data_IF_075688011450
#
_entry.id   IF_075688011450
#
_cell.length_a   1.000
_cell.length_b   1.000
_cell.length_c   1.000
_cell.angle_alpha   90.00
_cell.angle_beta   90.00
_cell.angle_gamma   90.00
#
_symmetry.space_group_name_H-M   'P 1'
#
loop_
_entity.id
_entity.type
_entity.pdbx_description
1 polymer ?
#
# COMPACT_ATOMS: atom_id res chain seq x y z
N UNK A 1 18.55 -4.68 15.99
CA UNK A 1 17.39 -5.03 15.74
C UNK A 1 17.05 -6.70 16.48
N UNK A 2 16.41 -6.48 17.27
CA UNK A 2 16.01 -7.64 17.67
C UNK A 2 15.67 -8.92 16.87
N UNK A 3 16.24 -10.16 17.15
CA UNK A 3 15.08 -11.07 16.51
C UNK A 3 13.48 -11.03 16.10
N UNK A 4 12.83 -10.91 17.05
CA UNK A 4 11.54 -10.72 16.72
C UNK A 4 11.21 -9.36 16.14
N UNK A 5 11.83 -8.81 16.19
CA UNK A 5 11.12 -7.68 15.26
C UNK A 5 11.74 -8.10 14.08
N UNK A 6 12.50 -9.17 13.45
CA UNK A 6 12.96 -8.65 12.34
C UNK A 6 12.31 -10.25 11.53
N UNK A 7 11.43 -10.77 12.57
CA UNK A 7 10.18 -11.76 11.74
C UNK A 7 9.18 -10.88 11.56
N UNK A 8 8.45 -10.12 12.05
CA UNK A 8 7.38 -9.10 11.77
C UNK A 8 7.36 -9.15 10.30
N UNK A 9 6.53 -9.66 9.38
CA UNK A 9 6.24 -9.33 8.34
C UNK A 9 5.63 -7.13 7.97
N UNK A 10 6.17 -6.79 7.37
CA UNK A 10 5.76 -5.33 7.22
C UNK A 10 5.37 -5.50 5.52
N UNK A 11 4.36 -4.67 4.91
CA UNK A 11 3.77 -4.84 3.75
C UNK A 11 3.18 -3.60 3.45
N UNK A 12 3.13 -2.79 1.97
CA UNK A 12 1.94 -1.68 1.60
C UNK A 12 0.79 -2.34 1.44
N UNK A 13 0.57 -3.52 0.67
CA UNK A 13 -0.32 -4.32 0.08
C UNK A 13 -0.56 -5.08 0.33
N UNK A 14 -1.75 -6.43 0.42
CA UNK A 14 -1.70 -7.85 0.55
C UNK A 14 -3.13 -7.94 -0.72
N UNK A 15 -2.70 -9.24 -1.02
CA UNK A 15 -4.21 -9.37 -1.99
C UNK A 15 -4.81 -11.28 -1.11
N UNK A 16 -5.73 -11.46 -1.34
CA UNK A 16 -6.43 -12.49 -0.93
C UNK A 16 -6.52 -13.12 -1.99
N UNK A 17 -6.59 -15.10 -2.17
CA UNK A 17 -6.46 -16.05 -2.68
C UNK A 17 -7.03 -17.07 -1.97
N UNK A 18 -8.26 -17.71 -2.52
CA UNK A 18 -9.06 -18.63 -1.70
C UNK A 18 -8.60 -18.79 0.02
N UNK A 19 -7.99 -19.20 0.72
CA UNK A 19 -7.49 -18.92 2.24
C UNK A 19 -6.61 -18.63 2.49
N UNK A 20 -5.91 -17.86 1.79
CA UNK A 20 -4.48 -17.22 1.93
C UNK A 20 -4.13 -15.65 1.50
N UNK A 21 -3.86 -14.85 2.09
CA UNK A 21 -3.53 -13.25 1.74
C UNK A 21 -1.89 -13.71 1.66
N UNK A 22 -1.48 -13.33 0.38
CA UNK A 22 -0.23 -13.30 -0.38
C UNK A 22 0.08 -11.60 0.34
N UNK A 23 1.60 -11.73 0.18
CA UNK A 23 2.32 -10.37 1.00
C UNK A 23 3.73 -9.92 0.49
N UNK A 24 4.05 -9.31 -0.36
CA UNK A 24 5.57 -8.81 -0.38
C UNK A 24 6.21 -8.34 0.60
N UNK A 25 7.20 -8.78 1.31
CA UNK A 25 7.48 -8.03 2.51
C UNK A 25 8.12 -7.01 2.44
N UNK A 26 8.51 -5.69 2.93
CA UNK A 26 9.36 -4.69 2.86
C UNK A 26 10.24 -4.61 3.39
N UNK A 27 10.64 -5.46 4.46
CA UNK A 27 12.02 -5.10 4.83
C UNK A 27 13.53 -5.86 4.40
N UNK A 28 12.93 -6.97 3.50
CA UNK A 28 13.62 -8.12 2.59
C UNK A 28 12.94 -8.42 1.45
N UNK A 29 13.81 -8.87 0.41
CA UNK A 29 12.86 -9.75 -0.67
C UNK A 29 12.32 -11.17 -0.59
N UNK A 30 10.84 -11.15 -0.34
CA UNK A 30 10.05 -12.67 0.33
C UNK A 30 8.83 -11.77 0.17
N UNK A 31 8.38 -13.18 -0.65
CA UNK A 31 7.12 -13.41 -0.68
C UNK A 31 6.48 -14.51 0.01
N UNK A 32 5.28 -14.30 0.75
CA UNK A 32 4.93 -14.73 1.93
C UNK A 32 3.32 -14.99 1.65
N UNK A 33 2.99 -16.04 2.09
CA UNK A 33 1.23 -16.63 2.13
C UNK A 33 1.21 -16.45 3.87
N UNK A 34 -0.06 -15.85 3.85
CA UNK A 34 -0.61 -15.80 5.50
C UNK A 34 -2.05 -16.82 5.19
N UNK A 35 -1.96 -17.63 6.44
CA UNK A 35 -3.84 -18.68 6.37
C UNK A 35 -4.38 -17.68 6.65
N UNK A 36 -5.75 -17.53 6.85
CA UNK A 36 -6.81 -16.64 7.30
C UNK A 36 -7.18 -16.82 8.59
N UNK A 37 -7.34 -18.18 8.62
CA UNK A 37 -7.97 -18.91 9.95
C UNK A 37 -7.01 -18.57 11.46
N UNK A 38 -5.73 -18.74 10.38
CA UNK A 38 -4.95 -19.66 11.97
C UNK A 38 -4.05 -17.78 11.87
N UNK A 39 -3.33 -17.13 10.98
CA UNK A 39 -2.43 -16.19 10.66
C UNK A 39 -1.07 -16.94 10.75
N UNK A 40 -1.28 -18.46 10.40
CA UNK A 40 0.13 -19.08 10.32
C UNK A 40 0.83 -18.25 8.58
N UNK A 41 2.16 -18.29 8.82
CA UNK A 41 2.98 -17.48 7.93
C UNK A 41 3.91 -18.79 7.07
N UNK A 42 3.23 -18.80 5.74
CA UNK A 42 4.27 -19.62 4.88
C UNK A 42 5.55 -18.60 4.01
N UNK A 43 6.72 -19.21 3.91
CA UNK A 43 7.52 -18.43 2.57
C UNK A 43 7.08 -19.26 1.48
N UNK A 44 6.75 -18.38 0.16
CA UNK A 44 6.69 -19.11 -0.92
C UNK A 44 8.31 -18.93 -1.44
N UNK A 45 8.82 -17.79 -1.57
CA UNK A 45 10.04 -17.77 -2.35
C UNK A 45 10.56 -16.17 -2.29
N UNK A 46 11.67 -15.89 -3.01
CA UNK A 46 12.13 -14.40 -3.84
C UNK A 46 12.16 -14.07 -4.82
N UNK A 47 11.87 -13.01 -5.13
CA UNK A 47 11.63 -12.17 -6.50
C UNK A 47 13.47 -12.41 -7.07
N UNK A 48 13.57 -12.74 -8.13
CA UNK A 48 14.61 -13.53 -8.92
C UNK A 48 15.39 -12.05 -9.00
N UNK A 49 15.13 -11.20 -9.51
CA UNK A 49 15.47 -10.20 -9.81
C UNK A 49 16.61 -9.54 -8.75
N UNK A 50 16.46 -9.50 -7.60
CA UNK A 50 16.92 -8.31 -6.39
C UNK A 50 17.55 -9.08 -5.70
N UNK A 51 18.03 -8.72 -4.57
CA UNK A 51 19.34 -8.97 -3.47
C UNK A 51 17.62 -9.36 -2.46
N UNK A 52 18.77 -10.17 -1.33
CA UNK A 52 17.96 -10.74 -0.48
C UNK A 52 17.77 -9.42 0.34
N UNK A 53 18.52 -8.81 0.71
CA UNK A 53 18.13 -7.17 1.22
C UNK A 53 17.94 -5.94 1.19
N UNK A 54 17.04 -6.26 -0.58
CA UNK A 54 16.70 -5.23 -1.06
C UNK A 54 15.07 -5.09 -0.53
N UNK A 55 15.03 -3.41 0.23
CA UNK A 55 14.01 -3.11 0.78
C UNK A 55 12.57 -2.58 -0.25
N UNK A 56 11.72 -2.69 0.49
CA UNK A 56 10.16 -1.78 0.02
C UNK A 56 10.26 -2.24 -1.76
N UNK A 57 10.16 -3.74 -1.64
CA UNK A 57 9.95 -4.51 -3.70
C UNK A 57 8.79 -3.45 -4.42
N UNK A 58 7.47 -3.50 -3.78
CA UNK A 58 6.25 -3.55 -3.87
C UNK A 58 5.15 -2.71 -3.36
N UNK A 59 4.68 -1.76 -4.03
CA UNK A 59 3.66 -0.92 -3.53
C UNK A 59 2.18 -1.80 -3.46
N UNK A 60 1.86 -2.57 -4.77
CA UNK A 60 0.40 -3.33 -4.57
C UNK A 60 0.41 -4.60 -5.60
N UNK A 61 -0.61 -5.04 -5.19
CA UNK A 61 -0.82 -6.47 -5.65
C UNK A 61 -1.58 -6.70 -5.92
N UNK A 62 -2.14 -7.67 -7.84
CA UNK A 62 -3.09 -7.74 -8.00
C UNK A 62 -3.00 -9.29 -8.59
N UNK A 63 -4.04 -10.26 -8.05
CA UNK A 63 -4.35 -11.51 -8.33
C UNK A 63 -5.24 -11.37 -9.74
N UNK A 64 -5.01 -12.39 -10.78
CA UNK A 64 -6.17 -12.49 -12.17
C UNK A 64 -5.32 -13.49 -13.03
N UNK A 65 -6.12 -14.51 -13.25
CA UNK A 65 -5.58 -14.99 -14.24
C UNK A 65 -4.61 -16.46 -13.25
N UNK A 66 -4.87 -16.84 -12.09
CA UNK A 66 -3.76 -17.82 -10.96
C UNK A 66 -2.75 -17.27 -11.44
N UNK A 67 -2.45 -15.63 -11.25
CA UNK A 67 -1.48 -15.47 -11.15
C UNK A 67 -1.17 -13.81 -10.27
N UNK A 68 0.15 -13.70 -9.52
CA UNK A 68 0.21 -12.51 -8.60
C UNK A 68 0.67 -11.66 -9.23
N UNK A 69 0.32 -10.43 -9.90
CA UNK A 69 1.22 -9.21 -10.29
C UNK A 69 1.70 -8.02 -9.42
N UNK A 70 2.94 -7.82 -9.02
CA UNK A 70 3.40 -7.34 -7.84
C UNK A 70 3.89 -5.87 -8.60
N UNK A 71 3.54 -4.74 -8.38
CA UNK A 71 4.21 -3.33 -8.86
C UNK A 71 4.79 -2.94 -8.09
N UNK A 72 5.57 -2.30 -8.52
CA UNK A 72 6.51 -1.77 -8.04
C UNK A 72 6.54 -0.33 -6.93
N UNK A 73 7.26 -0.75 -5.46
CA UNK A 73 7.69 0.54 -4.82
C UNK A 73 9.19 1.33 -5.27
N UNK A 74 10.17 0.46 -4.54
CA UNK A 74 11.46 0.79 -5.07
C UNK A 74 11.97 0.03 -6.44
N UNK A 75 11.34 -1.40 -6.44
CA UNK A 75 11.48 -2.17 -7.87
C UNK A 75 11.70 -1.54 -8.78
N UNK A 76 11.87 -2.25 -9.75
CA UNK A 76 12.21 -1.65 -11.63
C UNK A 76 11.35 -2.71 -12.96
N UNK A 77 10.49 -3.70 -11.59
CA UNK A 77 9.64 -4.50 -12.33
C UNK A 77 8.59 -4.85 -12.30
N UNK A 78 7.17 -5.03 -13.22
CA UNK A 78 6.23 -5.74 -12.60
C UNK A 78 6.56 -7.26 -12.54
N UNK A 79 6.60 -8.02 -11.15
CA UNK A 79 6.99 -9.40 -10.84
C UNK A 79 5.86 -9.70 -10.71
N UNK A 80 5.98 -11.12 -11.30
CA UNK A 80 4.88 -12.08 -11.31
C UNK A 80 4.95 -13.54 -10.43
N UNK A 81 4.02 -13.94 -9.62
CA UNK A 81 4.31 -15.01 -9.46
C UNK A 81 3.23 -16.10 -10.28
N UNK A 82 3.57 -17.11 -10.61
CA UNK A 82 2.63 -18.12 -11.30
C UNK A 82 1.90 -19.01 -9.95
N UNK A 83 0.50 -18.78 -9.50
CA UNK A 83 0.42 -19.99 -8.79
C UNK A 83 0.35 -21.30 -9.07
N UNK A 84 0.04 -21.83 -10.41
CA UNK A 84 -0.02 -23.46 -10.73
C UNK A 84 1.26 -23.49 -11.15
N UNK A 85 2.35 -22.37 -11.93
CA UNK A 85 3.43 -23.54 -12.17
C UNK A 85 4.51 -22.84 -10.80
N UNK A 86 4.08 -22.70 -9.80
CA UNK A 86 5.06 -21.82 -8.72
C UNK A 86 6.55 -21.32 -9.03
N UNK A 87 6.27 -20.60 -10.24
CA UNK A 87 7.10 -19.26 -10.41
C UNK A 87 7.36 -18.10 -10.78
N UNK A 88 8.19 -17.73 -10.19
CA UNK A 88 8.74 -16.22 -10.58
C UNK A 88 9.13 -15.66 -12.28
N UNK A 89 8.73 -15.02 -12.48
CA UNK A 89 9.02 -13.89 -13.69
C UNK A 89 8.89 -12.76 -13.66
N UNK A 90 9.16 -12.03 -14.82
CA UNK A 90 8.74 -10.53 -14.49
C UNK A 90 9.04 -9.88 -15.85
N UNK A 91 8.77 -8.34 -15.95
CA UNK A 91 8.91 -6.90 -16.56
C UNK A 91 9.46 -6.03 -16.62
N UNK A 92 10.79 -5.65 -16.75
CA UNK A 92 11.52 -4.50 -16.70
C UNK A 92 10.63 -3.17 -17.02
N UNK A 93 10.54 -2.34 -16.33
CA UNK A 93 9.86 -0.83 -16.45
C UNK A 93 11.58 0.28 -16.89
N UNK A 94 12.32 0.22 -17.82
CA UNK A 94 13.13 0.87 -18.35
C UNK A 94 12.56 2.00 -18.81
N UNK A 95 11.20 3.03 -18.81
CA UNK A 95 11.38 3.81 -18.63
C UNK A 95 11.45 4.54 -17.48
N UNK A 96 10.76 4.08 -16.28
CA UNK A 96 10.94 4.15 -14.71
C UNK A 96 12.60 4.36 -14.24
N UNK A 97 13.12 3.21 -14.66
CA UNK A 97 14.23 3.15 -14.22
C UNK A 97 14.65 4.61 -14.77
N UNK A 98 14.86 4.83 -15.68
CA UNK A 98 15.55 5.95 -16.24
C UNK A 98 15.42 7.62 -15.62
N UNK A 99 14.12 7.55 -14.77
CA UNK A 99 13.66 9.10 -14.20
C UNK A 99 13.62 8.74 -12.87
N UNK A 100 14.11 7.66 -12.13
CA UNK A 100 14.30 7.63 -10.94
C UNK A 100 15.70 8.66 -10.47
N UNK A 101 14.53 9.11 -9.53
CA UNK A 101 15.66 10.32 -8.91
C UNK A 101 16.58 10.60 -7.78
N UNK A 102 16.30 9.17 -7.36
CA UNK A 102 17.33 8.12 -6.65
C UNK A 102 17.05 6.79 -6.27
N UNK A 103 17.81 5.66 -5.68
CA UNK A 103 17.34 4.58 -5.37
C UNK A 103 16.26 4.58 -4.68
N UNK A 104 15.96 5.01 -3.60
CA UNK A 104 14.85 4.94 -2.40
C UNK A 104 13.66 5.86 -2.81
N UNK A 105 13.10 6.03 -4.81
CA UNK A 105 12.28 6.71 -4.56
C UNK A 105 10.92 6.09 -5.58
N UNK A 106 9.81 5.79 -4.33
CA UNK A 106 8.37 5.27 -5.02
C UNK A 106 8.66 5.47 -6.79
N UNK A 107 8.30 4.17 -7.10
CA UNK A 107 7.60 4.38 -9.20
C UNK A 107 6.23 4.20 -8.94
N UNK A 108 5.59 3.45 -8.57
CA UNK A 108 4.04 3.32 -8.18
C UNK A 108 3.61 3.77 -7.51
N UNK A 109 1.99 4.34 -7.87
CA UNK A 109 1.02 4.19 -6.46
C UNK A 109 0.21 3.31 -6.40
N UNK A 110 -0.65 2.79 -7.54
CA UNK A 110 -1.65 1.88 -7.85
C UNK A 110 -1.74 1.37 -9.46
N UNK A 111 -2.33 0.44 -9.26
CA UNK A 111 -2.07 -0.29 -10.63
C UNK A 111 -3.46 -1.07 -10.91
N UNK A 112 -4.38 -0.43 -11.96
CA UNK A 112 -5.43 -0.85 -11.95
C UNK A 112 -5.81 -2.18 -13.18
N UNK A 113 -6.42 -3.06 -13.47
CA UNK A 113 -6.85 -4.04 -14.38
C UNK A 113 -8.39 -3.51 -14.91
N UNK A 114 -8.32 -3.19 -16.34
CA UNK A 114 -8.99 -3.44 -17.49
C UNK A 114 -8.97 -4.04 -18.92
N UNK A 115 -9.53 -4.82 -18.34
CA UNK A 115 -9.63 -6.60 -20.00
C UNK A 115 -8.45 -6.66 -19.71
N UNK A 116 -7.22 -7.15 -20.61
CA UNK A 116 -6.32 -7.93 -20.75
C UNK A 116 -5.02 -7.09 -19.68
N UNK A 117 -4.91 -5.61 -19.80
CA UNK A 117 -4.23 -5.19 -19.27
C UNK A 117 -4.06 -4.79 -18.05
N UNK A 118 -3.00 -4.06 -17.26
CA UNK A 118 -2.98 -3.05 -16.32
C UNK A 118 -2.48 -1.78 -16.83
N UNK A 119 -3.16 -1.01 -15.85
CA UNK A 119 -2.56 0.80 -16.05
C UNK A 119 -2.47 0.60 -14.93
N UNK A 120 -0.68 1.37 -14.86
CA UNK A 120 0.26 1.80 -13.51
C UNK A 120 0.30 3.25 -13.74
N UNK A 121 0.16 3.54 -12.64
CA UNK A 121 0.02 4.89 -12.15
C UNK A 121 1.21 5.41 -11.70
N UNK A 122 1.79 6.13 -12.38
CA UNK A 122 3.47 7.20 -11.72
C UNK A 122 3.02 7.84 -10.39
N UNK A 123 3.96 7.81 -9.52
CA UNK A 123 4.30 8.97 -8.60
C UNK A 123 4.47 10.11 -8.91
N UNK A 124 4.90 10.28 -9.78
CA UNK A 124 5.96 11.55 -10.53
C UNK A 124 5.30 12.05 -11.72
N UNK A 125 5.11 13.59 -11.71
CA UNK A 125 4.71 14.03 -13.17
C UNK A 125 5.31 13.98 -14.24
N UNK A 126 7.01 13.74 -13.91
CA UNK A 126 7.51 13.64 -15.40
C UNK A 126 7.47 11.68 -15.92
N UNK A 127 7.23 10.94 -14.95
CA UNK A 127 6.87 9.52 -15.34
C UNK A 127 5.56 9.46 -15.97
N UNK A 128 5.56 8.67 -16.95
CA UNK A 128 4.46 7.89 -17.82
C UNK A 128 3.62 6.94 -17.05
N UNK A 129 2.36 7.36 -17.21
CA UNK A 129 1.54 6.20 -16.79
C UNK A 129 1.78 4.77 -17.87
N UNK A 130 1.65 3.86 -16.64
CA UNK A 130 2.16 2.45 -18.06
C UNK A 130 1.21 1.50 -17.94
N UNK A 131 0.93 1.25 -18.81
CA UNK A 131 -0.22 0.04 -19.77
C UNK A 131 1.20 -1.20 -20.63
N UNK A 132 0.42 -2.29 -19.81
CA UNK A 132 1.01 -3.72 -19.83
C UNK A 132 0.28 -4.74 -20.11
N UNK A 133 0.55 -5.48 -20.75
CA UNK A 133 -0.34 -6.77 -21.25
C UNK A 133 -0.05 -7.79 -20.28
N UNK A 134 -1.36 -8.14 -19.74
CA UNK A 134 -0.77 -9.51 -19.06
C UNK A 134 -0.95 -10.69 -19.92
N UNK A 135 -0.92 -10.92 -20.85
CA UNK A 135 -1.06 -11.86 -21.77
C UNK A 135 0.29 -12.31 -22.74
N UNK A 136 0.94 -11.22 -22.86
CA UNK A 136 2.16 -10.79 -23.67
C UNK A 136 3.43 -10.59 -22.43
N UNK A 137 3.12 -10.41 -21.10
CA UNK A 137 3.86 -10.16 -20.25
C UNK A 137 5.08 -9.04 -20.51
N UNK A 138 4.83 -7.90 -21.06
CA UNK A 138 5.39 -6.94 -21.68
C UNK A 138 4.61 -5.50 -21.37
N UNK A 139 5.24 -4.25 -21.74
CA UNK A 139 4.78 -2.77 -21.43
C UNK A 139 4.40 -3.01 -22.94
N UNK A 140 3.12 -2.26 -23.20
CA UNK A 140 2.72 -2.34 -24.54
C UNK A 140 2.10 -0.48 -24.94
N UNK A 141 2.57 0.33 -23.61
CA UNK A 141 2.52 2.12 -24.54
C UNK A 141 2.68 2.00 -22.99
N UNK A 142 3.62 3.86 -23.14
CA UNK A 142 4.13 4.37 -22.16
C UNK A 142 2.94 5.58 -22.44
N UNK A 143 2.44 6.22 -21.36
CA UNK A 143 1.36 7.37 -21.78
C UNK A 143 1.64 8.41 -21.04
N UNK A 144 2.13 9.78 -21.47
CA UNK A 144 2.74 10.77 -21.13
C UNK A 144 1.36 11.73 -20.54
N UNK A 145 1.46 12.21 -19.11
CA UNK A 145 -0.11 12.80 -18.80
C UNK A 145 0.25 14.09 -19.32
N UNK A 146 -0.74 14.93 -19.63
CA UNK A 146 -0.79 16.21 -20.04
C UNK A 146 -0.81 17.34 -18.81
N UNK A 147 0.21 17.05 -18.10
CA UNK A 147 -0.41 18.27 -17.00
C UNK A 147 0.57 19.43 -16.98
N UNK A 148 -0.22 20.72 -16.83
CA UNK A 148 0.51 21.67 -16.83
C UNK A 148 1.47 21.78 -16.22
N UNK A 149 2.13 22.90 -16.74
CA UNK A 149 3.91 23.27 -15.87
C UNK A 149 3.44 23.83 -14.09
N UNK A 150 2.39 23.80 -13.90
CA UNK A 150 2.39 24.14 -12.33
C UNK A 150 1.90 22.68 -11.50
N UNK A 151 1.17 21.74 -12.28
CA UNK A 151 1.62 20.61 -12.02
C UNK A 151 2.79 20.15 -12.17
N UNK A 152 3.15 20.15 -13.46
CA UNK A 152 4.80 19.03 -13.14
C UNK A 152 5.36 19.48 -12.83
N UNK A 153 6.25 20.69 -11.80
CA UNK A 153 6.59 20.96 -10.96
C UNK A 153 6.31 20.48 -9.78
N UNK A 154 6.10 19.99 -9.51
CA UNK A 154 5.16 19.39 -7.83
C UNK A 154 6.10 17.95 -7.87
N UNK A 155 6.44 17.65 -6.94
CA UNK A 155 7.69 16.76 -6.48
C UNK A 155 7.30 15.43 -6.68
N UNK A 156 5.59 15.26 -6.33
CA UNK A 156 4.40 13.92 -6.22
C UNK A 156 3.28 14.58 -6.31
N UNK A 157 2.76 13.46 -7.01
CA UNK A 157 0.99 13.47 -7.62
C UNK A 157 0.64 13.06 -6.20
N UNK A 158 0.65 12.08 -5.57
CA UNK A 158 0.30 11.55 -4.46
C UNK A 158 0.70 10.62 -3.68
N UNK A 159 1.22 10.68 -2.40
CA UNK A 159 1.68 10.26 -1.40
C UNK A 159 1.01 9.10 -1.09
N UNK A 160 0.00 8.65 -1.12
CA UNK A 160 -0.90 7.53 -0.93
C UNK A 160 -1.50 6.42 -2.14
N UNK A 161 -1.66 5.85 -2.07
CA UNK A 161 -2.49 4.60 -2.71
C UNK A 161 -4.16 4.92 -3.38
N UNK A 162 -4.24 6.44 -3.19
CA UNK A 162 -5.80 6.59 -2.85
C UNK A 162 -6.21 7.27 -3.98
N UNK A 163 -6.04 6.33 -5.23
CA UNK A 163 -7.24 6.76 -6.39
C UNK A 163 -7.88 5.48 -6.15
N UNK A 164 -9.00 5.87 -7.39
CA UNK A 164 -9.88 5.03 -7.41
C UNK A 164 -10.23 4.88 -9.15
N UNK A 165 -10.67 3.63 -9.45
CA UNK A 165 -11.14 2.91 -11.03
C UNK A 165 -12.99 2.88 -10.79
N UNK A 166 -13.54 3.02 -11.65
CA UNK A 166 -14.72 2.93 -11.86
C UNK A 166 -15.02 2.94 -13.45
N UNK A 167 -15.60 1.85 -13.56
CA UNK A 167 -16.08 1.47 -15.15
C UNK A 167 -14.34 1.70 -15.70
N UNK A 168 -14.59 2.33 -17.21
CA UNK A 168 -13.50 2.28 -17.51
C UNK A 168 -12.55 3.76 -17.10
N UNK A 169 -12.99 4.42 -15.74
CA UNK A 169 -12.17 5.60 -15.83
C UNK A 169 -11.26 5.67 -14.30
N UNK A 170 -10.51 6.16 -14.05
CA UNK A 170 -9.78 6.39 -13.12
C UNK A 170 -9.26 7.76 -12.72
N UNK A 171 -9.96 7.57 -11.17
CA UNK A 171 -10.07 9.06 -10.61
C UNK A 171 -8.79 9.60 -9.36
N UNK A 172 -7.83 10.24 -10.16
CA UNK A 172 -6.55 10.10 -9.51
C UNK A 172 -6.43 12.06 -9.00
N UNK A 173 -6.61 11.81 -7.45
CA UNK A 173 -6.34 12.96 -6.67
C UNK A 173 -5.08 13.53 -6.53
N UNK A 174 -4.39 14.52 -6.93
CA UNK A 174 -2.94 15.21 -7.44
C UNK A 174 -2.39 15.94 -6.02
N UNK A 175 -2.04 15.32 -5.16
CA UNK A 175 -1.35 15.83 -3.94
C UNK A 175 -0.89 16.91 -4.23
N UNK A 176 -1.50 17.67 -2.61
CA UNK A 176 -1.64 19.41 -2.20
C UNK A 176 -1.65 20.23 -3.29
N UNK A 177 -2.97 19.67 -4.08
CA UNK A 177 -4.05 20.63 -4.63
C UNK A 177 -5.40 20.69 -4.43
N UNK A 178 -6.53 20.98 -4.62
CA UNK A 178 -7.46 20.89 -4.89
C UNK A 178 -8.31 19.86 -6.65
N UNK A 179 -7.52 19.17 -7.12
CA UNK A 179 -7.35 19.03 -8.24
C UNK A 179 -7.53 16.94 -8.16
N UNK A 180 -8.81 16.69 -8.82
CA UNK A 180 -8.81 15.27 -9.88
C UNK A 180 -8.54 15.43 -10.78
N UNK A 181 -7.22 14.21 -11.20
CA UNK A 181 -7.50 14.37 -12.47
C UNK A 181 -8.41 12.85 -12.81
N UNK A 182 -9.34 13.05 -13.78
CA UNK A 182 -9.62 11.55 -14.48
C UNK A 182 -9.35 10.81 -15.71
N UNK A 183 -8.63 9.95 -16.21
CA UNK A 183 -8.37 9.32 -17.05
C UNK A 183 -9.13 8.66 -17.25
N UNK A 184 -9.64 8.47 -18.59
CA UNK A 184 -10.58 7.60 -19.33
C UNK A 184 -9.73 6.88 -20.58
N UNK A 185 -10.03 5.54 -20.15
CA UNK A 185 -9.56 4.06 -20.25
C UNK A 185 -9.62 4.45 -21.80
N UNK A 186 -10.93 4.17 -22.38
CA UNK A 186 -11.59 3.79 -23.28
C UNK A 186 -11.04 5.01 -24.60
N UNK A 187 -11.30 6.47 -24.08
CA UNK A 187 -10.64 7.27 -25.28
C UNK A 187 -9.47 8.20 -25.33
N UNK A 188 -8.33 7.38 -24.09
CA UNK A 188 -7.60 8.07 -23.86
C UNK A 188 -7.04 9.75 -23.24
N UNK A 189 -8.14 10.22 -22.93
CA UNK A 189 -8.69 11.49 -22.98
C UNK A 189 -8.54 11.83 -20.98
N UNK A 190 -7.76 12.70 -20.54
CA UNK A 190 -7.64 13.14 -19.53
C UNK A 190 -8.36 14.13 -19.00
N UNK A 191 -9.34 14.34 -18.17
CA UNK A 191 -10.15 15.64 -17.69
C UNK A 191 -9.85 15.59 -16.18
N UNK A 192 -9.68 17.63 -15.69
CA UNK A 192 -9.56 17.90 -14.60
C UNK A 192 -10.74 18.51 -13.89
N UNK A 193 -11.04 18.45 -12.34
CA UNK A 193 -12.03 18.86 -12.04
C UNK A 193 -11.08 19.01 -10.51
N UNK A 194 -11.74 21.04 -10.25
CA UNK A 194 -11.12 21.00 -9.02
C UNK A 194 -12.45 21.03 -8.28
N UNK A 195 -12.43 20.87 -6.95
CA UNK A 195 -12.99 21.05 -5.82
C UNK A 195 -13.24 22.24 -5.00
N UNK A 196 -14.95 22.90 -5.43
CA UNK A 196 -14.96 24.04 -4.57
C UNK A 196 -14.56 24.20 -2.86
N UNK A 197 -14.31 25.01 -2.55
CA UNK A 197 -13.98 24.92 -1.06
C UNK A 197 -13.24 24.07 -0.46
N UNK A 198 -12.01 23.36 -1.03
CA UNK A 198 -11.08 22.31 -0.85
C UNK A 198 -9.75 23.31 -0.60
N UNK A 199 -8.98 23.28 -0.11
CA UNK A 199 -7.65 24.28 -0.37
C UNK A 199 -6.86 22.99 -1.02
N UNK A 200 -6.81 21.86 -0.31
CA UNK A 200 -5.81 21.15 -0.42
C UNK A 200 -5.95 19.45 -0.31
N UNK A 201 -5.90 18.19 -1.28
CA UNK A 201 -6.29 17.04 -0.89
C UNK A 201 -4.51 16.25 -0.61
N UNK A 202 -4.58 15.63 0.35
CA UNK A 202 -3.15 15.65 1.09
C UNK A 202 -3.53 14.02 1.54
N UNK A 203 -4.41 13.40 1.38
CA UNK A 203 -4.67 11.61 1.25
C UNK A 203 -5.19 10.95 1.01
N UNK A 204 -6.23 9.70 0.83
CA UNK A 204 -6.47 9.01 0.10
C UNK A 204 -8.09 9.99 -0.34
N UNK A 205 -8.53 8.74 -1.64
CA UNK A 205 -9.71 9.12 -2.20
C UNK A 205 -10.67 7.18 -2.25
N UNK A 206 -11.47 7.35 -1.40
CA UNK A 206 -12.84 6.21 -1.87
C UNK A 206 -13.70 6.49 -2.72
N UNK A 207 -14.59 5.65 -2.55
CA UNK A 207 -15.91 5.50 -3.45
C UNK A 207 -16.98 4.42 -2.88
N UNK A 208 -17.60 4.84 -2.49
CA UNK A 208 -18.40 4.24 -2.01
C UNK A 208 -19.90 3.15 -2.74
N UNK A 209 -19.77 3.84 -4.18
CA UNK A 209 -20.91 3.01 -5.09
C UNK A 209 -21.53 4.54 -5.21
N UNK A 210 -21.66 5.79 -4.96
CA UNK A 210 -22.80 6.63 -4.77
C UNK A 210 -21.68 7.59 -4.50
N UNK A 211 -20.85 8.02 -3.71
CA UNK A 211 -20.16 9.16 -3.41
C UNK A 211 -18.64 9.08 -3.50
N UNK A 212 -18.18 10.08 -3.94
CA UNK A 212 -16.56 10.25 -3.59
C UNK A 212 -16.20 10.65 -1.80
N UNK A 213 -15.14 10.00 -1.47
CA UNK A 213 -14.76 10.01 0.42
C UNK A 213 -13.28 10.90 -0.58
N UNK A 214 -13.18 11.75 0.29
CA UNK A 214 -11.49 12.69 0.01
C UNK A 214 -11.21 13.03 1.50
N UNK A 215 -10.13 13.03 1.59
CA UNK A 215 -8.86 13.73 2.75
C UNK A 215 -8.68 14.50 2.09
N UNK A 216 -9.02 15.65 2.53
CA UNK A 216 -8.72 17.50 2.45
C UNK A 216 -8.18 18.03 3.65
N UNK A 217 -6.74 18.13 3.45
CA UNK A 217 -6.53 18.59 4.95
C UNK A 217 -6.72 17.86 5.95
N UNK A 218 -6.88 18.35 7.29
CA UNK A 218 -7.26 17.98 8.32
C UNK A 218 -9.02 17.45 8.21
N UNK A 219 -9.39 17.25 7.38
CA UNK A 219 -11.26 17.27 6.93
C UNK A 219 -11.24 16.05 6.24
N UNK A 220 -12.55 15.71 6.25
CA UNK A 220 -12.80 14.56 5.19
C UNK A 220 -13.92 15.49 4.28
N UNK A 221 -13.70 15.55 3.02
CA UNK A 221 -15.58 15.44 2.28
C UNK A 221 -15.87 14.43 1.13
N UNK A 222 -17.25 14.90 1.47
CA UNK A 222 -17.86 13.79 0.49
C UNK A 222 -18.08 14.42 -0.68
N UNK A 223 -18.23 13.98 -1.85
CA UNK A 223 -18.55 14.45 -2.97
C UNK A 223 -19.80 13.80 -3.85
N UNK A 224 -20.28 14.53 -4.91
CA UNK A 224 -20.95 13.48 -5.68
C UNK A 224 -20.04 13.06 -7.16
N UNK A 225 -20.99 12.43 -8.49
CA UNK A 225 -19.99 12.62 -9.57
C UNK A 225 -19.54 13.51 -10.19
N UNK A 226 -20.04 14.56 -9.89
CA UNK A 226 -19.51 15.71 -10.26
C UNK A 226 -18.18 16.58 -9.74
N UNK A 227 -18.25 15.96 -8.42
CA UNK A 227 -16.92 16.81 -7.34
C UNK A 227 -17.47 18.05 -6.52
N UNK A 228 -19.16 17.92 -6.66
CA UNK A 228 -19.48 18.84 -5.95
C UNK A 228 -19.64 18.62 -4.23
N UNK A 229 -19.03 19.37 -3.37
CA UNK A 229 -19.12 19.16 -1.83
C UNK A 229 -20.83 18.59 -1.54
N UNK A 230 -20.78 17.84 -0.99
CA UNK A 230 -22.31 16.70 -0.39
C UNK A 230 -22.24 17.74 1.05
N UNK A 231 -20.85 16.99 1.58
CA UNK A 231 -21.03 16.95 3.26
C UNK A 231 -19.25 17.31 3.43
N UNK A 232 -19.42 18.45 4.77
CA UNK A 232 -17.76 18.24 5.10
C UNK A 232 -17.48 18.33 6.60
N UNK A 233 -16.81 17.33 6.71
CA UNK A 233 -16.63 16.51 8.24
C UNK A 233 -15.52 17.36 8.73
N UNK A 234 -15.39 18.22 9.43
CA UNK A 234 -14.56 19.19 9.90
C UNK A 234 -13.36 18.16 10.72
N UNK A 235 -12.00 18.77 10.87
CA UNK A 235 -10.68 18.15 11.68
C UNK A 235 -11.47 16.74 12.33
N UNK A 236 -11.79 15.75 11.29
CA UNK A 236 -11.60 14.57 11.49
C UNK A 236 -10.00 13.85 11.59
N UNK A 237 -9.45 14.77 10.76
CA UNK A 237 -7.97 13.76 10.60
C UNK A 237 -6.94 14.91 11.94
N UNK A 238 -6.43 14.61 12.69
CA UNK A 238 -5.10 14.91 13.47
C UNK A 238 -4.06 15.15 12.86
N UNK A 239 -3.47 15.84 13.38
CA UNK A 239 -1.65 16.25 12.68
C UNK A 239 -1.21 14.84 13.39
N UNK A 240 -1.35 14.07 14.47
CA UNK A 240 -1.10 12.53 14.50
C UNK A 240 -1.20 11.64 13.93
N UNK A 241 -2.40 11.83 13.40
CA UNK A 241 -3.13 10.80 12.33
C UNK A 241 -2.51 11.21 11.17
N UNK A 242 -1.60 11.98 10.67
CA UNK A 242 -1.34 13.19 9.45
C UNK A 242 -2.36 13.27 8.20
N UNK A 243 -2.52 11.64 7.57
CA UNK A 243 -3.45 11.71 6.12
C UNK A 243 -4.03 10.53 6.75
N UNK A 244 -5.00 10.02 5.44
CA UNK A 244 -5.91 8.87 5.63
C UNK A 244 -5.17 8.01 4.32
N UNK A 245 -4.83 7.07 4.32
CA UNK A 245 -3.91 6.11 3.78
C UNK A 245 -5.12 5.30 2.48
N UNK A 246 -6.76 4.81 3.18
CA UNK A 246 -7.60 4.61 3.10
C UNK A 246 -8.97 4.95 3.61
N UNK A 247 -10.04 4.17 2.56
CA UNK A 247 -10.88 4.41 2.97
C UNK A 247 -11.97 3.00 2.86
N UNK A 248 -12.42 2.48 3.53
CA UNK A 248 -13.44 0.78 3.57
C UNK A 248 -14.56 1.56 3.61
N UNK A 249 -15.72 0.57 2.80
CA UNK A 249 -16.75 0.72 2.85
C UNK A 249 -17.75 -0.41 2.73
N UNK A 250 -18.56 -0.57 4.18
CA UNK A 250 -19.23 -2.06 4.58
C UNK A 250 -20.45 -1.55 4.87
N UNK A 251 -21.25 -2.08 4.19
CA UNK A 251 -23.00 -1.39 5.00
C UNK A 251 -22.95 -0.31 5.16
N UNK A 252 -23.67 -0.14 6.04
CA UNK A 252 -23.91 1.56 6.16
C UNK A 252 -22.43 2.42 6.82
N UNK A 253 -21.28 1.44 7.08
CA UNK A 253 -20.19 2.20 7.65
C UNK A 253 -19.40 2.75 6.31
N UNK A 254 -18.43 3.85 6.77
CA UNK A 254 -17.08 3.87 5.98
C UNK A 254 -16.28 4.16 7.26
N UNK A 255 -15.09 3.17 6.92
CA UNK A 255 -13.86 3.76 7.68
C UNK A 255 -12.74 4.59 6.93
N UNK A 256 -11.83 5.08 7.89
CA UNK A 256 -11.15 6.14 7.18
C UNK A 256 -9.53 5.33 8.35
N UNK A 257 -8.60 4.83 6.95
CA UNK A 257 -7.70 4.21 8.00
C UNK A 257 -6.98 5.50 8.02
N UNK A 258 -6.30 5.37 8.74
CA UNK A 258 -4.91 6.53 9.11
C UNK A 258 -3.61 6.18 8.56
N UNK A 259 -2.63 7.29 8.22
CA UNK A 259 -1.24 6.42 7.97
C UNK A 259 -0.71 6.58 9.26
N UNK A 260 -0.42 6.86 10.27
CA UNK A 260 -0.07 6.54 11.29
C UNK A 260 -0.81 6.05 12.48
N UNK A 261 -0.34 5.14 13.74
CA UNK A 261 -1.25 5.16 15.18
C UNK A 261 -1.75 6.94 15.48
N UNK A 262 -2.95 6.34 15.42
CA UNK A 262 -4.04 6.93 15.97
C UNK A 262 -5.30 6.36 16.33
N UNK A 263 -6.46 7.02 16.14
CA UNK A 263 -8.03 6.56 15.98
C UNK A 263 -8.24 5.88 14.19
N UNK A 264 -8.56 4.87 14.29
CA UNK A 264 -9.70 4.75 12.95
C UNK A 264 -10.79 5.51 13.12
N UNK A 265 -11.20 6.06 12.26
CA UNK A 265 -12.28 6.44 12.30
C UNK A 265 -13.63 6.07 11.26
N UNK A 266 -14.59 5.74 11.87
CA UNK A 266 -15.99 5.29 11.61
C UNK A 266 -16.78 6.10 11.62
N UNK A 267 -17.76 6.31 10.29
CA UNK A 267 -18.67 7.30 9.79
C UNK A 267 -19.84 6.08 9.27
N UNK A 268 -21.06 6.64 9.87
CA UNK A 268 -22.29 6.74 9.79
C UNK A 268 -23.18 7.90 9.10
N UNK A 269 -22.76 8.32 7.84
CA UNK A 269 -23.69 9.59 6.81
C UNK A 269 -25.07 9.39 7.27
N UNK A 270 -25.90 8.34 7.70
CA UNK A 270 -27.08 8.44 8.01
C UNK A 270 -28.04 8.84 8.72
N UNK A 271 -26.66 8.40 9.68
CA UNK A 271 -27.30 8.95 11.54
C UNK A 271 -26.43 10.01 12.00
N UNK A 272 -25.53 10.58 11.36
CA UNK A 272 -24.49 11.33 11.28
C UNK A 272 -23.50 11.23 12.64
N UNK A 273 -23.27 10.29 12.29
CA UNK A 273 -22.33 9.65 13.85
C UNK A 273 -21.08 9.63 12.94
N UNK A 274 -20.14 9.86 14.30
CA UNK A 274 -18.55 9.68 13.78
C UNK A 274 -17.79 9.02 14.93
N UNK A 275 -17.59 8.00 14.82
CA UNK A 275 -16.77 7.29 16.26
C UNK A 275 -15.03 7.06 16.12
N UNK A 276 -14.40 7.71 17.04
CA UNK A 276 -13.35 7.22 16.98
C UNK A 276 -12.66 6.34 18.13
N UNK A 277 -12.44 4.91 16.85
CA UNK A 277 -11.59 3.78 17.47
C UNK A 277 -10.08 3.40 17.61
N UNK A 278 -9.75 3.85 19.04
CA UNK A 278 -8.41 3.71 18.98
C UNK A 278 -7.60 2.96 18.88
N UNK A 279 -6.42 2.63 18.28
CA UNK A 279 -5.52 1.53 17.81
C UNK A 279 -4.71 1.27 19.05
N UNK A 280 -4.26 0.33 19.79
CA UNK A 280 -3.61 0.37 20.90
C UNK A 280 -2.56 0.59 20.43
N UNK A 281 -1.60 0.85 21.23
CA UNK A 281 0.30 1.17 21.22
C UNK A 281 0.71 0.07 20.87
N UNK A 282 1.29 0.32 19.61
CA UNK A 282 2.40 -0.83 19.46
C UNK A 282 3.87 -0.52 19.29
N UNK A 283 4.49 -1.70 19.28
CA UNK A 283 5.70 -1.25 19.21
C UNK A 283 6.21 -0.86 17.57
N UNK A 284 6.53 0.33 17.74
CA UNK A 284 7.53 0.35 16.17
C UNK A 284 8.35 -0.24 15.80
N UNK A 285 8.28 -0.35 14.62
CA UNK A 285 10.06 -1.57 13.98
C UNK A 285 9.97 -0.49 13.41
N UNK A 286 11.25 0.01 13.50
CA UNK A 286 11.91 1.23 12.30
C UNK A 286 12.39 0.25 10.96
N UNK A 287 12.06 0.38 9.98
CA UNK A 287 12.87 -0.64 9.19
C UNK A 287 13.67 0.62 7.83
N UNK A 288 13.28 1.63 7.81
CA UNK A 288 14.04 2.84 7.49
C UNK A 288 13.98 4.12 7.99
N UNK A 289 14.40 5.09 7.88
CA UNK A 289 14.30 6.14 8.47
C UNK A 289 13.16 7.31 7.65
N UNK A 290 13.34 6.92 6.29
CA UNK A 290 12.58 7.73 5.55
C UNK A 290 11.13 7.24 5.58
N UNK A 291 11.08 5.82 5.39
CA UNK A 291 9.51 5.01 5.33
C UNK A 291 8.92 5.66 7.03
N UNK A 292 9.72 5.28 8.15
CA UNK A 292 8.93 4.93 9.11
C UNK A 292 8.40 6.81 10.01
N UNK A 293 8.93 8.03 8.98
CA UNK A 293 8.49 9.17 9.43
C UNK A 293 6.95 9.58 8.68
N UNK A 294 6.75 8.60 7.93
CA UNK A 294 5.30 9.24 7.08
C UNK A 294 4.55 8.07 6.58
N UNK A 295 4.54 6.66 7.18
CA UNK A 295 3.55 5.85 7.47
C UNK A 295 3.76 4.60 7.89
N UNK A 296 3.06 4.34 9.14
CA UNK A 296 2.44 2.60 10.08
C UNK A 296 1.91 2.01 9.22
N UNK A 297 0.68 2.31 8.47
CA UNK A 297 -0.11 1.16 7.73
C UNK A 297 -0.14 1.62 6.44
N UNK A 298 -0.45 -0.01 5.72
CA UNK A 298 -0.52 0.23 4.79
C UNK A 298 -2.10 0.24 4.27
N UNK A 299 -2.11 -0.36 3.01
CA UNK A 299 -3.66 -0.61 2.25
C UNK A 299 -4.32 -1.78 3.47
N UNK A 300 -5.11 -2.12 2.90
CA UNK A 300 -6.42 -3.07 3.91
C UNK A 300 -6.66 -4.26 3.37
N UNK A 301 -6.79 -5.32 3.71
CA UNK A 301 -7.08 -6.39 3.16
C UNK A 301 -8.70 -6.87 3.65
N UNK A 302 -9.62 -6.65 2.66
CA UNK A 302 -10.83 -7.27 2.90
C UNK A 302 -11.04 -9.36 3.71
N UNK A 303 -11.38 -9.37 4.62
CA UNK A 303 -11.36 -10.85 4.80
C UNK A 303 -13.31 -11.01 5.14
N UNK A 304 -13.94 -10.45 4.49
CA UNK A 304 -15.32 -10.04 4.91
C UNK A 304 -16.41 -9.99 5.62
N UNK A 305 -15.92 -10.61 7.21
CA UNK A 305 -17.12 -9.95 7.71
C UNK A 305 -15.71 -9.13 8.75
N UNK A 306 -14.82 -8.84 8.33
CA UNK A 306 -13.38 -8.00 9.09
C UNK A 306 -12.29 -7.87 8.11
N UNK A 307 -11.85 -6.69 8.28
CA UNK A 307 -10.95 -6.49 7.42
C UNK A 307 -9.32 -6.51 7.88
N UNK A 308 -7.55 -7.05 7.45
CA UNK A 308 -6.67 -6.17 8.16
C UNK A 308 -6.18 -5.58 7.48
N UNK A 309 -5.71 -4.66 8.42
CA UNK A 309 -4.54 -3.46 8.28
C UNK A 309 -3.75 -4.03 8.24
N UNK A 310 -2.61 -3.82 7.40
CA UNK A 310 -1.62 -3.72 7.16
C UNK A 310 -0.14 -3.30 8.08
N UNK A 311 0.63 -3.76 8.11
CA UNK A 311 1.47 -3.33 9.32
C UNK A 311 2.88 -2.82 7.94
N UNK A 312 3.25 -1.39 8.13
CA UNK A 312 4.34 -1.34 7.34
C UNK A 312 5.57 -1.16 8.10
N UNK A 313 5.35 -0.13 9.93
CA UNK A 313 6.17 0.02 10.29
C UNK A 313 6.12 -0.64 12.15
N UNK A 314 4.78 -1.35 11.80
CA UNK A 314 4.94 -1.76 13.29
C UNK A 314 5.14 -3.58 13.06
N UNK A 315 5.22 -3.91 14.31
CA UNK A 315 5.68 -5.39 15.05
C UNK A 315 4.31 -6.20 15.23
N UNK A 316 2.66 -5.75 14.53
CA UNK A 316 1.42 -6.54 14.75
C UNK A 316 1.26 -5.92 13.16
N UNK A 317 -0.06 -6.81 12.80
CA UNK A 317 -1.20 -6.35 12.07
C UNK A 317 -2.47 -6.38 13.07
N UNK A 318 -3.53 -5.80 12.44
CA UNK A 318 -4.72 -5.39 13.23
C UNK A 318 -6.30 -5.98 12.26
N UNK A 319 -6.68 -6.86 12.97
CA UNK A 319 -7.84 -7.00 12.39
C UNK A 319 -8.99 -6.05 13.23
N UNK A 320 -9.77 -6.04 11.99
CA UNK A 320 -10.97 -4.70 12.61
C UNK A 320 -12.60 -5.64 12.39
N UNK A 321 -13.45 -5.76 12.94
CA UNK A 321 -14.77 -6.20 13.01
C UNK A 321 -15.80 -5.11 11.84
N UNK A 322 -16.01 -5.01 11.26
CA UNK A 322 -16.63 -3.94 10.53
C UNK A 322 -18.02 -3.50 10.87
N UNK A 323 -18.86 -4.96 11.69
CA UNK A 323 -20.30 -4.29 12.69
C UNK A 323 -19.84 -3.60 13.67
N UNK A 324 -18.98 -4.59 15.00
CA UNK A 324 -18.41 -4.06 16.10
C UNK A 324 -18.00 -2.97 16.00
N UNK A 325 -16.86 -2.53 15.54
CA UNK A 325 -15.68 -1.80 15.06
C UNK A 325 -14.75 -1.97 16.32
N UNK A 326 -14.58 -3.27 16.61
CA UNK A 326 -13.55 -3.73 17.56
C UNK A 326 -12.26 -4.06 16.51
N UNK A 327 -11.35 -3.73 17.58
CA UNK A 327 -9.83 -4.31 17.05
C UNK A 327 -8.84 -4.74 17.59
N UNK A 328 -8.52 -6.25 16.94
CA UNK A 328 -7.56 -6.99 17.31
C UNK A 328 -6.66 -7.13 17.25
N UNK A 329 -4.98 -6.90 17.93
CA UNK A 329 -4.08 -7.08 17.39
C UNK A 329 -3.52 -8.70 16.94
N UNK A 330 -2.80 -8.76 15.50
CA UNK A 330 -2.61 -9.88 15.16
C UNK A 330 -0.93 -9.98 14.97
N UNK A 331 -0.25 -11.06 15.08
CA UNK A 331 1.17 -11.48 15.44
C UNK A 331 1.28 -12.26 13.83
N UNK A 332 2.07 -11.29 12.80
CA UNK A 332 2.36 -11.97 11.30
C UNK A 332 3.99 -11.70 11.41
N UNK A 333 4.56 -13.12 11.98
CA UNK A 333 5.90 -13.41 11.66
C UNK A 333 6.27 -14.68 10.69
N UNK A 334 7.25 -13.99 10.01
CA UNK A 334 8.08 -14.96 9.10
C UNK A 334 8.30 -16.26 10.26
N UNK A 335 8.44 -17.11 8.62
CA UNK A 335 9.15 -18.70 9.60
C UNK A 335 10.48 -18.15 9.91
N UNK A 336 11.27 -18.66 10.79
CA UNK A 336 12.78 -18.41 11.25
C UNK A 336 13.74 -18.92 10.19
N UNK A 337 13.58 -20.09 9.44
CA UNK A 337 14.47 -20.17 8.29
C UNK A 337 14.31 -18.81 7.13
N UNK A 338 13.19 -18.33 6.62
CA UNK A 338 13.23 -17.46 6.11
C UNK A 338 14.15 -16.14 6.53
N UNK A 339 14.25 -16.10 7.24
CA UNK A 339 15.25 -14.58 8.42
C UNK A 339 16.66 -15.09 8.50
N UNK A 340 16.96 -16.13 8.81
CA UNK A 340 18.08 -16.84 9.57
C UNK A 340 18.98 -16.63 8.06
N UNK A 341 18.74 -16.86 6.75
CA UNK A 341 19.24 -17.15 6.17
C UNK A 341 20.03 -15.42 5.50
N UNK A 342 19.01 -14.72 5.54
CA UNK A 342 19.53 -13.27 5.53
C UNK A 342 20.97 -12.95 6.04
N UNK A 343 20.73 -13.40 7.73
CA UNK A 343 21.73 -13.10 8.61
C UNK A 343 23.26 -13.80 8.16
N UNK A 344 23.37 -14.83 7.45
CA UNK A 344 24.34 -15.35 6.92
C UNK A 344 25.33 -14.64 5.88
N UNK A 345 24.56 -13.66 4.96
CA UNK A 345 25.03 -13.11 4.00
C UNK A 345 25.04 -11.40 4.34
N UNK A 346 24.73 -11.18 5.81
CA UNK A 346 24.76 -9.83 5.84
C UNK A 346 26.28 -9.53 6.79
N UNK A 347 27.07 -10.38 6.98
CA UNK A 347 27.97 -10.31 8.19
C UNK A 347 29.34 -9.36 7.32
N UNK A 348 28.91 -9.21 6.11
CA UNK A 348 29.57 -8.15 5.67
C UNK A 348 29.32 -6.73 5.37
N UNK A 349 28.45 -6.60 6.14
CA UNK A 349 27.92 -5.33 5.69
C UNK A 349 27.31 -4.65 7.59
N UNK A 350 27.14 -5.48 8.60
CA UNK A 350 27.04 -4.59 9.93
C UNK A 350 28.08 -4.73 10.80
N UNK A 351 28.73 -3.62 11.30
CA UNK A 351 29.27 -3.28 12.51
C UNK A 351 29.51 -4.15 13.64
N UNK A 352 30.15 -5.30 13.27
CA UNK A 352 29.49 -6.67 14.34
C UNK A 352 29.81 -6.35 16.19
N UNK A 353 30.27 -4.75 16.52
CA UNK A 353 30.03 -4.66 18.00
C UNK A 353 29.08 -4.37 18.45
N UNK A 354 27.78 -4.51 18.14
CA UNK A 354 26.59 -4.15 18.12
C UNK A 354 25.50 -5.79 18.35
N UNK A 355 25.74 -6.09 18.41
CA UNK A 355 25.13 -7.90 18.08
C UNK A 355 25.46 -8.93 19.39
N UNK A 356 26.53 -8.47 19.99
CA UNK A 356 26.67 -9.55 20.94
C UNK A 356 25.49 -9.94 22.09
N UNK A 357 24.71 -8.76 22.27
CA UNK A 357 23.45 -9.31 23.19
C UNK A 357 22.67 -9.92 22.50
N UNK A 358 22.52 -9.57 20.98
CA UNK A 358 21.15 -10.23 20.81
C UNK A 358 21.98 -12.21 20.04
N UNK A 359 23.23 -12.41 20.23
CA UNK A 359 23.26 -14.08 20.05
C UNK A 359 22.64 -15.01 21.01
N UNK A 360 22.86 -13.80 22.26
CA UNK A 360 22.64 -15.19 23.46
C UNK A 360 21.15 -15.29 23.51
N UNK A 361 20.19 -14.18 23.34
CA UNK A 361 18.87 -13.97 22.36
C UNK A 361 18.59 -15.02 21.41
N UNK A 362 19.32 -15.18 20.74
CA UNK A 362 19.23 -16.03 19.48
C UNK A 362 19.74 -17.31 19.77
N UNK A 363 20.07 -18.03 20.98
CA UNK A 363 20.61 -19.18 21.41
C UNK A 363 19.58 -19.51 22.21
N UNK A 364 19.19 -18.90 23.16
CA UNK A 364 18.43 -18.73 23.96
C UNK A 364 16.83 -19.32 24.01
N UNK A 365 16.68 -18.58 22.26
CA UNK A 365 15.45 -19.11 21.54
C UNK A 365 15.45 -20.40 21.25
N UNK A 366 16.77 -20.74 20.92
CA UNK A 366 17.18 -22.22 19.96
C UNK A 366 16.82 -23.31 20.73
N UNK A 367 17.39 -22.81 22.24
CA UNK A 367 17.27 -23.91 22.65
C UNK A 367 15.86 -24.55 23.86
N UNK A 368 15.31 -23.77 23.58
CA UNK A 368 13.56 -23.40 23.95
C UNK A 368 12.35 -24.32 22.60
N UNK A 369 13.33 -24.86 21.91
CA UNK A 369 12.44 -25.16 20.34
C UNK A 369 13.11 -26.73 20.70
#
# INVERSE_FOLDING_TARGET
MKLREMRCLSFFASVKVGNQIFVSNLRYNGLYSIDIDTYEVNFVGRFPNYSENFLGLHESVQYYDNKLFFFPHYGSAIDVYDLDKNQFYGCKLHSWEKNKRSDNFTCSISAYRCGDFFYLLPRFPNMPMVKYSIQKNEVVEEISLNLSDSLRNKEAFNLTSGSVKIEDKIFYPLFDTNIIMVYDITTGKESYYEIEGVSQINGAMGYDGSAFWINAGNDIVVCDSNFVVMKKMKGCVTDEERLIVNFVFRDKWTYAVPANLGALKRFDLSEDVCESIKIEETQRIVVNDVIAKWRNLGTIQDLGNTFLLNPVNLDRAFEVNYQEGTIHPININAPIESVISKHKFSRTALNVEKYEDDLEEFLSFIADV
#
